data_IF_405440919846
#
_entry.id   IF_405440919846
#
_cell.length_a   1.000
_cell.length_b   1.000
_cell.length_c   1.000
_cell.angle_alpha   90.00
_cell.angle_beta   90.00
_cell.angle_gamma   90.00
#
_symmetry.space_group_name_H-M   'P 1'
#
loop_
_entity.id
_entity.type
_entity.pdbx_description
1 polymer ?
#
# COMPACT_ATOMS: atom_id res chain seq x y z
N UNK A 1 -1.57 17.35 6.18
CA UNK A 1 -0.70 17.82 4.90
C UNK A 1 1.17 17.89 5.16
N UNK A 2 1.11 18.85 6.21
CA UNK A 2 2.78 18.84 6.35
C UNK A 2 3.57 17.42 6.84
N UNK A 3 2.90 16.78 7.66
CA UNK A 3 3.28 15.37 8.16
C UNK A 3 3.94 14.41 7.55
N UNK A 4 2.48 14.33 6.61
CA UNK A 4 2.99 13.17 5.54
C UNK A 4 4.00 13.97 4.66
N UNK A 5 3.91 15.25 4.11
CA UNK A 5 5.12 15.76 3.24
C UNK A 5 6.74 15.89 3.95
N UNK A 6 6.65 15.94 5.26
CA UNK A 6 7.55 15.54 5.53
C UNK A 6 8.05 14.31 5.88
N UNK A 7 7.37 13.46 6.11
CA UNK A 7 7.77 11.97 6.08
C UNK A 7 7.82 11.65 4.93
N UNK A 8 7.14 12.13 3.37
CA UNK A 8 7.99 11.53 2.09
C UNK A 8 9.35 11.89 1.98
N UNK A 9 9.65 13.44 2.34
CA UNK A 9 10.81 14.13 2.01
C UNK A 9 12.30 13.71 2.93
N UNK A 10 11.60 13.33 4.00
CA UNK A 10 12.74 12.79 4.82
C UNK A 10 13.50 11.39 4.58
N UNK A 11 12.57 10.73 4.91
CA UNK A 11 12.87 9.37 4.15
C UNK A 11 13.78 8.79 3.42
N UNK A 12 14.61 8.24 3.60
CA UNK A 12 15.76 7.34 3.06
C UNK A 12 15.06 6.46 1.85
N UNK A 13 13.89 5.62 2.05
CA UNK A 13 13.96 4.98 1.41
C UNK A 13 12.06 5.18 0.95
N UNK A 14 11.87 5.39 -0.54
CA UNK A 14 10.36 4.97 -0.32
C UNK A 14 10.01 3.92 -1.64
N UNK A 15 9.32 3.50 -1.16
CA UNK A 15 8.48 1.90 -1.94
C UNK A 15 7.29 2.43 -2.41
N UNK A 16 7.02 2.18 -3.53
CA UNK A 16 5.51 2.52 -4.33
C UNK A 16 5.36 1.07 -5.16
N UNK A 17 4.34 0.44 -4.18
CA UNK A 17 3.87 -1.04 -4.58
C UNK A 17 3.17 -0.21 -5.69
N UNK A 18 2.50 -1.26 -6.66
CA UNK A 18 1.95 -0.97 -7.78
C UNK A 18 0.92 -2.32 -8.57
N UNK A 19 0.01 -2.27 -8.96
CA UNK A 19 -1.00 -3.61 -9.44
C UNK A 19 -0.60 -3.43 -10.66
N UNK A 20 -0.47 -4.97 -11.13
CA UNK A 20 -0.72 -5.12 -12.42
C UNK A 20 -1.72 -5.92 -13.09
N UNK A 21 -2.58 -6.22 -14.09
CA UNK A 21 -3.31 -6.50 -14.49
C UNK A 21 -2.82 -7.64 -15.69
N UNK A 22 -2.00 -7.07 -16.06
CA UNK A 22 -1.37 -7.90 -17.15
C UNK A 22 -1.23 -9.84 -17.44
N UNK A 23 -0.98 -10.34 -15.85
CA UNK A 23 -1.04 -11.62 -16.26
C UNK A 23 -2.75 -12.18 -15.19
N UNK A 24 -3.70 -11.09 -15.04
CA UNK A 24 -4.79 -11.80 -14.64
C UNK A 24 -5.70 -12.37 -15.32
N UNK A 25 -6.37 -13.03 -14.92
CA UNK A 25 -7.57 -13.63 -16.21
C UNK A 25 -8.65 -12.49 -16.40
N UNK A 26 -9.23 -13.16 -17.81
CA UNK A 26 -10.04 -12.41 -18.53
C UNK A 26 -11.45 -12.80 -18.45
N UNK A 27 -12.70 -12.47 -18.34
CA UNK A 27 -13.95 -12.49 -18.38
C UNK A 27 -14.78 -12.06 -19.35
N UNK A 28 -15.69 -12.13 -19.99
CA UNK A 28 -16.65 -11.73 -20.84
C UNK A 28 -17.17 -10.49 -20.07
N UNK A 29 -18.03 -11.00 -18.66
CA UNK A 29 -18.57 -9.98 -17.82
C UNK A 29 -18.02 -8.88 -17.10
N UNK A 30 -18.31 -8.03 -16.82
CA UNK A 30 -17.54 -6.94 -16.09
C UNK A 30 -17.59 -7.19 -14.68
N UNK A 31 -18.44 -8.20 -13.94
CA UNK A 31 -18.44 -8.60 -12.47
C UNK A 31 -17.41 -9.23 -12.17
N UNK A 32 -16.86 -10.83 -12.62
CA UNK A 32 -15.86 -11.23 -12.74
C UNK A 32 -14.63 -10.52 -13.26
N UNK A 33 -14.55 -9.31 -14.03
CA UNK A 33 -13.10 -8.58 -14.17
C UNK A 33 -13.37 -7.77 -13.48
N UNK A 34 -13.89 -6.87 -12.94
CA UNK A 34 -14.01 -6.21 -11.33
C UNK A 34 -13.61 -7.18 -9.97
N UNK A 35 -13.90 -8.32 -10.06
CA UNK A 35 -13.56 -9.45 -8.78
C UNK A 35 -11.86 -9.45 -9.12
N UNK A 36 -11.22 -9.79 -10.44
CA UNK A 36 -10.12 -10.09 -10.54
C UNK A 36 -9.40 -8.73 -10.14
N UNK A 37 -9.82 -7.57 -10.56
CA UNK A 37 -8.84 -6.25 -10.07
C UNK A 37 -8.73 -6.13 -8.63
N UNK A 38 -10.45 -6.66 -7.67
CA UNK A 38 -9.68 -6.96 -6.29
C UNK A 38 -9.04 -7.61 -5.85
N UNK A 39 -8.94 -8.65 -6.40
CA UNK A 39 -7.84 -9.67 -5.91
C UNK A 39 -6.82 -9.41 -5.97
N UNK A 40 -6.70 -8.76 -7.74
CA UNK A 40 -5.08 -8.18 -7.67
C UNK A 40 -4.62 -7.24 -6.61
N UNK A 41 -5.47 -6.02 -6.19
CA UNK A 41 -5.39 -5.35 -5.23
C UNK A 41 -5.26 -5.69 -4.15
N UNK A 42 -6.01 -6.43 -3.28
CA UNK A 42 -5.73 -7.59 -1.88
C UNK A 42 -4.40 -8.04 -1.84
N UNK A 43 -4.13 -8.26 -3.21
CA UNK A 43 -2.54 -9.35 -3.25
C UNK A 43 -1.20 -8.23 -2.89
N UNK A 44 -1.60 -7.21 -3.80
CA UNK A 44 -0.66 -6.32 -3.60
C UNK A 44 -0.31 -6.10 -2.03
N UNK A 45 -1.71 -5.34 -1.82
CA UNK A 45 -2.07 -5.16 0.26
C UNK A 45 -1.09 -6.22 1.15
N UNK A 46 -1.41 -7.42 0.78
CA UNK A 46 -0.92 -8.70 1.65
C UNK A 46 0.90 -8.48 1.59
N UNK A 47 1.36 -8.17 0.43
CA UNK A 47 2.59 -8.28 0.11
C UNK A 47 3.20 -7.20 1.03
N UNK A 48 2.65 -5.85 0.87
CA UNK A 48 2.20 -4.26 1.87
C UNK A 48 2.42 -4.61 3.26
N UNK A 49 1.92 -5.61 3.72
CA UNK A 49 1.63 -5.86 5.35
C UNK A 49 3.00 -6.75 5.40
N UNK A 50 3.61 -7.78 5.12
CA UNK A 50 4.55 -8.44 4.66
C UNK A 50 5.69 -7.47 5.08
N UNK A 51 6.08 -6.34 3.93
CA UNK A 51 6.73 -5.70 4.29
C UNK A 51 6.96 -4.76 5.48
N UNK A 52 5.53 -4.15 5.43
CA UNK A 52 5.38 -3.55 7.23
C UNK A 52 6.18 -4.25 8.07
N UNK A 53 5.46 -5.33 8.42
CA UNK A 53 6.51 -6.54 9.28
C UNK A 53 7.63 -7.00 9.56
N UNK A 54 8.39 -6.98 7.90
CA UNK A 54 9.29 -7.54 7.65
C UNK A 54 10.43 -6.25 8.61
N UNK A 55 10.13 -5.26 8.02
CA UNK A 55 10.59 -3.55 8.42
C UNK A 55 10.39 -3.45 9.74
N UNK A 56 9.58 -3.39 10.37
CA UNK A 56 9.51 -3.62 11.91
C UNK A 56 10.76 -4.85 12.82
N UNK A 57 10.52 -6.18 12.47
CA UNK A 57 11.41 -7.01 12.77
C UNK A 57 12.89 -6.42 12.63
N UNK A 58 13.06 -5.92 11.29
CA UNK A 58 14.57 -5.42 11.04
C UNK A 58 14.65 -4.51 11.96
N UNK A 59 13.78 -3.90 12.13
CA UNK A 59 14.25 -2.47 13.78
C UNK A 59 14.35 -1.13 12.60
N UNK A 60 13.53 -1.56 11.78
CA UNK A 60 13.01 -0.32 10.92
C UNK A 60 11.72 0.44 11.06
N UNK A 61 11.26 1.45 11.01
CA UNK A 61 10.26 2.10 10.86
C UNK A 61 9.91 2.10 9.57
N UNK A 62 8.53 2.29 9.04
CA UNK A 62 7.57 2.36 7.76
C UNK A 62 6.30 2.94 7.81
N UNK A 63 6.12 3.52 6.89
CA UNK A 63 4.39 4.19 7.45
C UNK A 63 3.89 4.32 5.72
N UNK A 64 2.49 3.59 6.04
CA UNK A 64 2.04 3.24 4.49
C UNK A 64 0.79 4.78 4.56
N UNK A 65 1.26 5.32 3.06
CA UNK A 65 0.47 6.70 2.93
C UNK A 65 -0.69 6.24 1.35
N UNK A 66 -1.94 6.45 1.11
CA UNK A 66 -2.58 5.74 0.00
C UNK A 66 -2.73 7.08 -0.86
N UNK A 67 -2.09 8.45 -0.52
CA UNK A 67 -2.38 9.28 -1.79
C UNK A 67 -1.91 9.22 -3.01
N UNK A 68 -1.18 8.57 -3.36
CA UNK A 68 -0.98 7.41 -5.24
C UNK A 68 -2.37 7.34 -5.43
N UNK A 69 -3.43 6.97 -4.53
CA UNK A 69 -5.03 6.05 -5.30
C UNK A 69 -5.79 7.36 -5.81
N UNK A 70 -5.69 8.40 -4.92
CA UNK A 70 -6.10 9.80 -6.17
C UNK A 70 -5.27 10.45 -7.02
N UNK A 71 -4.18 10.49 -7.43
CA UNK A 71 -3.46 10.88 -8.11
C UNK A 71 -2.56 9.80 -9.04
N UNK A 72 -3.06 8.99 -9.78
CA UNK A 72 -2.32 7.43 -10.19
C UNK A 72 -1.38 7.86 -11.38
N UNK A 73 -1.99 8.36 -12.13
CA UNK A 73 -1.19 9.18 -13.31
C UNK A 73 -0.01 9.68 -13.20
N UNK A 74 -0.54 11.15 -12.56
CA UNK A 74 0.44 11.77 -11.92
C UNK A 74 1.69 10.91 -11.30
N UNK A 75 1.66 10.33 -10.32
CA UNK A 75 2.50 9.40 -9.70
C UNK A 75 3.47 8.67 -10.73
N UNK A 76 2.57 8.17 -11.28
CA UNK A 76 3.38 6.73 -12.77
C UNK A 76 4.22 7.94 -13.65
N UNK A 77 3.76 9.09 -13.98
CA UNK A 77 4.24 10.09 -14.99
C UNK A 77 5.74 10.44 -13.82
N UNK A 78 5.86 11.30 -13.12
CA UNK A 78 6.71 11.39 -12.54
C UNK A 78 7.82 10.75 -12.12
N UNK A 79 7.32 9.38 -11.89
CA UNK A 79 8.18 7.69 -11.48
C UNK A 79 8.53 7.20 -12.88
N UNK A 80 8.23 7.33 -13.81
CA UNK A 80 8.10 6.87 -14.90
C UNK A 80 8.03 5.24 -15.05
N UNK A 81 7.01 4.63 -14.24
CA UNK A 81 6.98 3.58 -14.23
C UNK A 81 6.00 3.13 -15.22
N UNK A 82 5.87 1.86 -15.72
CA UNK A 82 5.55 1.35 -16.62
C UNK A 82 4.04 1.71 -16.54
N UNK A 83 3.78 1.72 -17.73
CA UNK A 83 2.23 1.99 -18.57
C UNK A 83 1.26 1.30 -17.57
N UNK A 84 0.94 -0.20 -17.58
CA UNK A 84 0.12 -1.20 -17.23
C UNK A 84 0.39 -1.29 -15.36
N UNK A 85 1.22 -0.84 -14.80
CA UNK A 85 1.85 -0.25 -13.64
C UNK A 85 0.42 0.41 -12.77
N UNK A 86 -0.32 0.34 -11.87
CA UNK A 86 -0.92 0.79 -11.25
C UNK A 86 -0.63 1.64 -9.60
N UNK A 87 0.00 2.72 -9.39
CA UNK A 87 0.36 3.09 -8.06
C UNK A 87 -0.71 2.65 -7.46
N UNK A 88 -0.34 1.86 -5.98
CA UNK A 88 -1.70 2.15 -4.62
C UNK A 88 -1.49 2.46 -3.37
N UNK A 89 0.41 3.04 -3.49
CA UNK A 89 0.36 3.52 -1.99
C UNK A 89 1.64 3.78 -2.16
N UNK A 90 1.89 4.73 -1.35
CA UNK A 90 3.58 5.18 -1.12
C UNK A 90 4.41 4.71 0.34
N UNK A 91 5.39 4.05 0.62
CA UNK A 91 5.88 3.41 2.14
C UNK A 91 7.01 3.94 2.11
N UNK A 92 7.26 4.81 3.17
CA UNK A 92 8.25 5.49 3.65
C UNK A 92 9.18 4.40 4.30
N UNK A 93 10.47 4.22 4.51
CA UNK A 93 10.77 3.26 5.32
C UNK A 93 12.22 4.00 5.32
N UNK A 94 13.20 3.82 7.18
CA UNK A 94 14.04 4.32 7.29
C UNK A 94 14.12 3.87 9.01
N UNK A 95 15.18 4.41 9.49
CA UNK A 95 15.16 4.35 10.94
C UNK A 95 14.42 5.41 11.28
N UNK A 96 13.23 4.63 13.00
CA UNK A 96 12.51 4.89 13.42
C UNK A 96 13.01 6.22 14.18
N UNK A 97 12.66 7.69 14.40
CA UNK A 97 12.61 8.31 14.77
C UNK A 97 11.35 8.78 15.79
N UNK A 98 10.57 7.98 15.67
CA UNK A 98 8.99 8.05 16.79
C UNK A 98 8.95 6.87 16.60
N UNK A 99 7.79 6.57 18.20
CA UNK A 99 7.09 5.06 18.39
C UNK A 99 6.18 5.94 19.18
N UNK A 100 4.98 5.53 18.43
CA UNK A 100 3.00 5.84 18.68
C UNK A 100 2.68 4.70 19.18
N UNK A 101 2.06 4.18 19.71
CA UNK A 101 0.83 3.24 20.39
C UNK A 101 -0.46 3.99 19.91
N UNK A 102 -1.21 2.83 19.56
CA UNK A 102 -2.43 3.36 19.37
C UNK A 102 -3.28 2.27 19.33
N UNK A 103 -4.35 2.65 20.16
CA UNK A 103 -5.43 1.61 20.92
C UNK A 103 -6.36 1.53 19.46
N UNK A 104 -6.01 -0.42 20.02
CA UNK A 104 -7.19 -0.54 18.75
C UNK A 104 -8.42 -0.92 19.59
N UNK A 105 -10.22 -1.22 19.03
CA UNK A 105 -11.28 -1.95 19.36
C UNK A 105 -11.21 -3.44 19.87
N UNK A 106 -11.45 -3.38 20.75
CA UNK A 106 -11.40 -4.82 21.41
C UNK A 106 -11.94 -5.76 20.19
N UNK A 107 -11.18 -6.89 19.84
CA UNK A 107 -11.23 -8.33 19.04
C UNK A 107 -12.74 -8.68 19.36
N UNK A 108 -13.26 -8.74 20.02
CA UNK A 108 -14.98 -9.03 20.67
C UNK A 108 -15.64 -8.29 19.68
N UNK A 109 -15.60 -6.91 19.25
CA UNK A 109 -16.42 -5.91 18.83
C UNK A 109 -16.21 -5.70 17.42
N UNK A 110 -15.13 -7.01 16.61
CA UNK A 110 -15.13 -6.74 15.81
C UNK A 110 -14.86 -8.36 14.96
N UNK A 111 -15.15 -9.24 15.45
CA UNK A 111 -15.46 -10.58 15.38
C UNK A 111 -16.55 -11.20 15.82
N UNK A 112 -16.68 -12.12 14.62
CA UNK A 112 -18.00 -13.04 14.96
C UNK A 112 -18.10 -14.57 15.09
N UNK A 113 -18.09 -15.56 16.07
CA UNK A 113 -17.91 -16.79 16.43
C UNK A 113 -19.31 -17.24 16.33
N UNK A 114 -19.25 -18.21 15.32
CA UNK A 114 -20.69 -19.26 15.15
C UNK A 114 -20.35 -20.51 14.71
#
# INVERSE_FOLDING_TARGET
MAISHIRLTTAPVLVVPSVSMEDMDRYPDPERNLAELIMAVQSVALACQNLLLAAHDAGLGACWLCAPLFVPDLVRDVLVLPSAWQPQAMITLGYPAESKEKARAPLESRVLWR
#
